data_IF_422294509743
#
_entry.id   IF_422294509743
#
_cell.length_a   1.000
_cell.length_b   1.000
_cell.length_c   1.000
_cell.angle_alpha   90.00
_cell.angle_beta   90.00
_cell.angle_gamma   90.00
#
_symmetry.space_group_name_H-M   'P 1'
#
loop_
_entity.id
_entity.type
_entity.pdbx_description
1 polymer ?
#
# COMPACT_ATOMS: atom_id res chain seq x y z
N UNK A 1 -1.53 15.73 -3.44
CA UNK A 1 -0.41 14.73 -4.20
C UNK A 1 -0.86 13.33 -3.10
N UNK A 2 -1.02 12.20 -3.64
CA UNK A 2 -1.06 10.99 -2.47
C UNK A 2 -0.44 9.88 -3.31
N UNK A 3 1.04 9.97 -2.46
CA UNK A 3 1.90 9.23 -2.53
C UNK A 3 1.07 7.83 -2.54
N UNK A 4 1.37 6.64 -2.71
CA UNK A 4 1.72 5.27 -2.80
C UNK A 4 2.79 4.27 -3.10
N UNK A 5 3.42 3.69 -1.64
CA UNK A 5 4.94 2.88 -1.95
C UNK A 5 4.53 1.76 -1.28
N UNK A 6 4.75 0.40 -2.40
CA UNK A 6 4.96 -1.00 -2.40
C UNK A 6 6.09 -1.06 -2.58
N UNK A 7 6.22 -2.09 -1.58
CA UNK A 7 7.55 -3.28 -1.74
C UNK A 7 7.12 -4.24 -3.20
N UNK A 8 8.33 -4.17 -4.06
CA UNK A 8 7.97 -5.59 -5.23
C UNK A 8 9.22 -6.42 -4.41
N UNK A 9 7.92 -7.59 -4.51
CA UNK A 9 9.23 -9.01 -4.09
C UNK A 9 9.98 -9.08 -5.08
N UNK A 10 11.51 -9.25 -4.79
CA UNK A 10 12.97 -9.54 -6.16
C UNK A 10 12.55 -10.68 -7.04
N UNK A 11 12.19 -10.16 -7.95
CA UNK A 11 11.82 -11.22 -9.29
C UNK A 11 13.41 -11.64 -9.53
N UNK A 12 13.33 -13.38 -8.74
CA UNK A 12 14.95 -13.84 -9.53
C UNK A 12 15.46 -13.91 -11.12
N UNK A 13 16.26 -13.20 -10.98
CA UNK A 13 17.04 -13.54 -12.41
C UNK A 13 17.28 -14.51 -12.89
N UNK A 14 16.34 -15.35 -13.85
CA UNK A 14 17.29 -16.59 -14.62
C UNK A 14 17.62 -16.40 -15.30
N UNK A 15 19.60 -16.94 -15.03
CA UNK A 15 20.70 -17.14 -15.55
C UNK A 15 20.38 -17.94 -17.28
N UNK A 16 20.69 -17.05 -18.18
CA UNK A 16 20.46 -18.08 -19.47
C UNK A 16 21.88 -19.01 -19.61
N UNK A 17 21.67 -20.28 -19.84
CA UNK A 17 22.97 -21.47 -20.50
C UNK A 17 23.87 -20.89 -21.10
N UNK A 18 24.67 -21.23 -21.04
CA UNK A 18 26.01 -20.84 -21.58
C UNK A 18 26.46 -21.71 -23.51
N UNK A 19 25.46 -21.03 -24.25
CA UNK A 19 25.63 -22.27 -25.49
C UNK A 19 25.28 -21.10 -26.93
N UNK A 20 25.20 -19.91 -26.88
CA UNK A 20 25.18 -19.32 -27.98
C UNK A 20 25.44 -18.03 -28.11
N UNK A 21 26.90 -17.83 -28.19
CA UNK A 21 27.71 -16.64 -28.18
C UNK A 21 28.12 -16.39 -29.59
N UNK A 22 28.09 -16.30 -30.74
CA UNK A 22 28.38 -15.71 -31.98
C UNK A 22 27.11 -15.53 -32.79
N UNK A 23 26.13 -16.02 -33.10
CA UNK A 23 24.78 -15.33 -33.65
C UNK A 23 23.99 -13.80 -33.41
N UNK A 24 24.09 -13.76 -31.90
CA UNK A 24 23.70 -12.49 -31.41
C UNK A 24 24.19 -10.74 -31.49
N UNK A 25 25.36 -11.03 -32.39
CA UNK A 25 25.75 -9.99 -32.25
C UNK A 25 25.08 -8.52 -33.59
N UNK A 26 24.81 -9.32 -34.84
CA UNK A 26 23.71 -8.41 -35.81
C UNK A 26 22.23 -8.02 -35.65
N UNK A 27 21.65 -8.64 -34.81
CA UNK A 27 20.27 -8.45 -34.13
C UNK A 27 19.85 -7.47 -33.34
N UNK A 28 21.29 -6.82 -32.49
CA UNK A 28 21.38 -5.66 -31.12
C UNK A 28 21.35 -4.42 -32.44
N UNK A 29 21.25 -4.40 -33.40
CA UNK A 29 21.74 -3.07 -34.17
C UNK A 29 20.57 -2.17 -34.41
N UNK A 30 19.18 -3.18 -34.83
CA UNK A 30 18.01 -2.74 -35.29
C UNK A 30 17.07 -2.85 -33.81
N UNK A 31 17.19 -3.54 -32.83
CA UNK A 31 15.86 -3.26 -31.79
C UNK A 31 15.97 -1.76 -31.35
N UNK A 32 15.09 -1.28 -31.47
CA UNK A 32 14.57 -0.08 -30.70
C UNK A 32 14.63 -0.08 -29.04
N UNK A 33 15.48 0.53 -28.33
CA UNK A 33 14.70 0.26 -27.05
C UNK A 33 13.58 0.76 -26.55
N UNK A 34 12.38 -0.06 -26.56
CA UNK A 34 11.57 0.03 -25.58
C UNK A 34 11.59 0.50 -24.54
N UNK A 35 11.66 1.86 -24.14
CA UNK A 35 11.69 2.41 -22.50
C UNK A 35 11.05 1.35 -21.92
N UNK A 36 11.06 0.45 -21.61
CA UNK A 36 9.90 -0.58 -20.43
C UNK A 36 9.06 0.19 -20.01
N UNK A 37 7.80 0.53 -19.93
CA UNK A 37 7.04 1.17 -19.11
C UNK A 37 7.31 0.26 -17.90
N UNK A 38 7.46 1.13 -17.16
CA UNK A 38 7.06 0.61 -15.36
C UNK A 38 5.76 0.77 -15.03
N UNK A 39 4.70 -0.56 -14.89
CA UNK A 39 3.63 -0.53 -14.76
C UNK A 39 3.49 -0.73 -13.33
N UNK A 40 2.40 -0.51 -12.84
CA UNK A 40 2.03 -0.77 -11.19
C UNK A 40 2.08 -2.29 -11.17
N UNK A 41 2.30 -2.54 -9.86
CA UNK A 41 2.41 -4.17 -9.25
C UNK A 41 1.27 -4.50 -8.46
N UNK A 42 0.18 -5.05 -8.74
CA UNK A 42 -1.23 -5.62 -8.04
C UNK A 42 -1.09 -5.70 -6.64
N UNK A 43 -1.61 -5.17 -5.76
CA UNK A 43 -1.65 -5.35 -4.00
C UNK A 43 -2.19 -6.52 -3.49
N UNK A 44 -1.82 -6.91 -2.78
CA UNK A 44 -2.53 -7.96 -1.92
C UNK A 44 -3.92 -7.50 -1.62
N UNK A 45 -4.77 -8.23 -2.33
CA UNK A 45 -6.26 -8.02 -1.57
C UNK A 45 -6.83 -8.42 -0.85
N UNK A 46 -6.30 -9.15 0.32
CA UNK A 46 -6.51 -9.65 1.46
C UNK A 46 -5.10 -9.56 2.28
N UNK A 47 -5.57 -9.29 3.82
CA UNK A 47 -4.00 -9.19 4.47
C UNK A 47 -4.57 -9.12 5.81
N UNK A 48 -3.68 -9.42 7.15
CA UNK A 48 -3.75 -8.58 8.51
C UNK A 48 -2.45 -7.90 8.83
N UNK A 49 -2.71 -7.07 9.70
CA UNK A 49 -1.15 -6.13 9.93
C UNK A 49 -0.93 -5.22 11.06
N UNK A 50 -0.37 -4.42 10.78
CA UNK A 50 -0.49 -3.45 11.99
C UNK A 50 -0.18 -2.16 11.00
N UNK A 51 -0.56 -0.93 11.49
CA UNK A 51 -0.77 0.04 10.84
C UNK A 51 -0.35 1.67 11.68
N UNK A 52 0.09 2.64 11.16
CA UNK A 52 -0.05 3.97 12.23
C UNK A 52 -0.14 4.82 11.07
N UNK A 53 -1.16 5.56 12.04
CA UNK A 53 -2.07 6.43 11.08
C UNK A 53 -1.18 7.84 11.73
N UNK A 54 -0.68 8.75 10.86
CA UNK A 54 0.00 10.29 11.44
C UNK A 54 -1.51 10.83 10.99
N UNK A 55 -2.38 11.89 12.37
CA UNK A 55 -3.23 13.02 11.68
C UNK A 55 -2.51 14.07 11.64
N UNK A 56 -2.30 15.00 10.62
CA UNK A 56 -1.40 16.64 10.83
C UNK A 56 -2.21 17.34 11.88
N UNK A 57 -3.56 17.37 11.65
CA UNK A 57 -4.46 18.29 12.62
C UNK A 57 -4.50 18.29 13.98
N UNK A 58 -4.15 16.88 14.55
CA UNK A 58 -3.82 17.05 15.82
C UNK A 58 -2.33 16.52 16.38
N UNK A 59 -1.26 16.18 15.46
CA UNK A 59 -0.02 16.05 15.79
C UNK A 59 -0.04 14.69 15.73
N UNK A 60 -0.97 13.62 15.99
CA UNK A 60 -0.83 12.32 16.79
C UNK A 60 -0.81 11.12 16.13
N UNK A 61 0.03 10.25 16.34
CA UNK A 61 0.28 8.91 15.56
C UNK A 61 -0.67 7.99 16.56
N UNK A 62 -1.46 7.43 15.49
CA UNK A 62 -2.63 5.90 16.07
C UNK A 62 -2.06 4.77 15.89
N UNK A 63 -1.77 3.71 16.81
CA UNK A 63 -1.06 2.60 16.20
C UNK A 63 -2.70 1.74 16.00
N UNK A 64 -2.42 0.62 15.05
CA UNK A 64 -3.38 -0.08 15.08
C UNK A 64 -3.32 -1.79 14.83
N UNK A 65 -3.93 -2.62 14.57
CA UNK A 65 -3.81 -3.94 13.79
C UNK A 65 -5.12 -3.60 12.94
N UNK A 66 -4.50 -4.23 11.85
CA UNK A 66 -5.52 -4.34 10.78
C UNK A 66 -5.80 -5.19 10.27
N UNK A 67 -7.30 -5.51 9.80
CA UNK A 67 -7.66 -6.88 9.06
C UNK A 67 -8.15 -6.17 7.54
N UNK A 68 -7.55 -6.39 6.58
CA UNK A 68 -8.17 -5.07 5.14
C UNK A 68 -8.32 -6.68 3.95
N UNK A 69 -9.66 -6.77 3.48
CA UNK A 69 -10.67 -7.54 2.61
C UNK A 69 -11.15 -6.78 1.65
N UNK A 70 -10.41 -6.55 0.66
CA UNK A 70 -10.49 -5.82 -0.37
C UNK A 70 -12.25 -6.27 -1.74
N UNK A 71 -11.98 -7.82 -1.70
CA UNK A 71 -13.24 -8.22 -2.51
C UNK A 71 -14.19 -7.98 -1.86
N UNK A 72 -14.55 -7.82 -0.81
CA UNK A 72 -15.62 -7.36 0.40
C UNK A 72 -15.82 -6.28 0.55
N UNK A 73 -14.97 -5.16 0.39
CA UNK A 73 -15.20 -4.24 0.77
C UNK A 73 -15.20 -3.32 2.15
N UNK A 74 -14.15 -4.43 2.78
CA UNK A 74 -14.62 -4.23 4.69
C UNK A 74 -12.98 -3.93 5.04
N UNK A 75 -13.16 -3.65 6.21
CA UNK A 75 -11.91 -2.98 6.76
C UNK A 75 -12.23 -2.62 8.21
N UNK A 76 -11.27 -3.71 9.41
CA UNK A 76 -11.41 -3.80 10.28
C UNK A 76 -9.73 -2.96 10.89
N UNK A 77 -9.94 -2.48 11.90
CA UNK A 77 -9.03 -1.36 12.48
C UNK A 77 -9.21 -1.44 14.32
N UNK A 78 -8.55 -1.99 14.90
CA UNK A 78 -8.17 -2.24 16.05
C UNK A 78 -7.16 -1.67 16.52
N UNK A 79 -7.37 -0.35 17.53
CA UNK A 79 -6.41 0.62 17.78
C UNK A 79 -6.02 -0.08 19.31
N UNK A 80 -4.05 0.23 19.42
CA UNK A 80 -3.65 -0.64 20.35
C UNK A 80 -3.28 0.19 21.36
N UNK A 81 -3.72 -0.36 22.65
CA UNK A 81 -3.38 -0.05 24.00
C UNK A 81 -2.25 -0.15 24.02
N UNK A 82 -1.61 0.91 24.33
CA UNK A 82 -0.35 1.01 25.01
C UNK A 82 -0.42 1.36 26.66
N UNK A 83 0.25 0.48 27.50
CA UNK A 83 0.13 0.47 28.66
C UNK A 83 0.26 2.24 29.08
N UNK A 84 -0.24 2.60 29.85
CA UNK A 84 -0.09 4.12 30.74
C UNK A 84 -0.58 5.01 29.83
N UNK A 85 -1.41 5.02 29.13
CA UNK A 85 -2.22 6.46 28.12
C UNK A 85 -3.17 6.70 29.38
N UNK A 86 -2.81 7.91 30.14
CA UNK A 86 -4.01 7.88 31.10
C UNK A 86 -4.91 9.15 30.03
N UNK A 87 -6.61 8.78 30.43
CA UNK A 87 -7.74 8.98 30.03
C UNK A 87 -8.06 8.79 28.51
N UNK A 88 -7.07 8.39 27.82
CA UNK A 88 -7.29 8.04 25.95
C UNK A 88 -8.66 6.89 25.94
N UNK A 89 -9.34 6.79 25.60
CA UNK A 89 -10.37 5.63 24.80
C UNK A 89 -9.55 5.28 23.72
N UNK A 90 -9.88 3.76 23.27
CA UNK A 90 -9.65 3.19 22.86
C UNK A 90 -10.36 2.39 22.06
N UNK A 91 -10.68 2.54 19.99
CA UNK A 91 -11.67 2.23 19.79
C UNK A 91 -11.40 0.64 18.89
N UNK A 92 -12.68 0.13 18.60
CA UNK A 92 -12.29 -0.44 17.03
C UNK A 92 -13.51 -0.34 16.45
N UNK A 93 -12.95 -0.33 14.97
CA UNK A 93 -13.63 0.41 13.70
C UNK A 93 -13.91 -0.94 12.97
N UNK A 94 -15.08 -1.16 12.76
CA UNK A 94 -15.42 -2.63 11.26
C UNK A 94 -16.59 -1.71 10.24
N UNK A 95 -15.22 -1.04 9.21
CA UNK A 95 -16.05 -0.23 8.02
C UNK A 95 -16.49 -1.54 6.96
N UNK A 96 -18.15 -1.64 6.79
CA UNK A 96 -18.79 -2.14 5.99
C UNK A 96 -19.02 -1.54 4.75
N UNK A 97 -18.15 -0.97 3.54
CA UNK A 97 -18.65 -0.57 2.43
C UNK A 97 -19.40 -0.72 1.49
N UNK A 98 -20.12 -2.09 1.63
CA UNK A 98 -20.81 -2.58 0.74
C UNK A 98 -22.69 -2.66 1.11
N UNK A 99 -22.06 -2.11 2.81
CA UNK A 99 -23.97 -1.98 3.49
C UNK A 99 -23.76 -0.18 3.98
N UNK A 100 -22.32 0.33 3.31
CA UNK A 100 -22.48 2.16 3.55
C UNK A 100 -22.55 2.26 5.26
N UNK A 101 -21.97 1.23 6.35
CA UNK A 101 -22.07 1.39 7.65
C UNK A 101 -20.52 1.20 8.38
N UNK A 102 -20.77 1.72 9.43
CA UNK A 102 -19.23 1.85 10.04
C UNK A 102 -19.83 1.64 11.39
N UNK A 103 -19.33 0.48 12.23
CA UNK A 103 -19.33 0.79 13.36
C UNK A 103 -18.16 0.86 14.46
N UNK A 104 -18.53 2.13 15.34
CA UNK A 104 -17.38 2.57 16.01
C UNK A 104 -17.51 1.77 17.77
N UNK A 105 -16.91 1.04 18.04
CA UNK A 105 -17.07 -0.07 19.79
C UNK A 105 -16.23 0.32 20.63
N UNK A 106 -16.12 1.48 21.48
CA UNK A 106 -15.32 1.47 22.59
C UNK A 106 -15.06 -0.20 23.20
N UNK A 107 -13.97 -0.40 22.86
CA UNK A 107 -12.89 -1.42 23.86
C UNK A 107 -12.98 -1.95 25.17
N UNK A 108 -13.22 -0.92 25.82
CA UNK A 108 -13.67 -1.25 26.95
C UNK A 108 -14.95 -1.97 27.71
N UNK A 109 -15.93 -0.65 27.66
CA UNK A 109 -16.94 -0.17 27.64
C UNK A 109 -18.00 -1.39 26.49
N UNK A 110 -17.58 -1.83 25.77
CA UNK A 110 -18.06 -2.01 24.37
C UNK A 110 -19.45 -1.90 24.06
N UNK A 111 -19.64 -0.30 24.37
CA UNK A 111 -20.47 0.23 23.65
C UNK A 111 -20.29 1.10 22.22
N UNK A 112 -21.17 0.67 21.42
CA UNK A 112 -21.06 0.17 19.93
C UNK A 112 -22.05 1.68 19.41
N UNK A 113 -21.95 2.56 18.35
CA UNK A 113 -22.14 3.87 17.19
C UNK A 113 -22.46 3.03 16.24
N UNK A 114 -23.41 2.96 15.52
CA UNK A 114 -23.51 2.68 14.34
C UNK A 114 -23.73 4.09 13.52
N UNK A 115 -22.88 4.13 12.15
CA UNK A 115 -22.55 5.39 11.87
C UNK A 115 -22.11 5.12 10.31
N UNK A 116 -23.25 6.11 9.61
CA UNK A 116 -23.37 6.43 7.89
C UNK A 116 -21.73 6.55 7.62
N UNK A 117 -21.34 5.43 6.69
CA UNK A 117 -20.29 5.42 5.57
C UNK A 117 -20.56 6.31 4.50
N UNK A 118 -20.08 7.58 4.07
CA UNK A 118 -20.34 8.18 2.88
C UNK A 118 -19.58 8.77 2.02
N UNK A 119 -18.17 8.42 2.61
CA UNK A 119 -17.14 8.09 1.51
C UNK A 119 -16.80 6.94 0.74
N UNK A 120 -16.55 6.78 -0.30
CA UNK A 120 -16.69 5.95 -1.37
C UNK A 120 -15.44 4.76 -0.79
N UNK A 121 -15.36 3.50 -1.11
CA UNK A 121 -14.26 2.43 -1.49
C UNK A 121 -12.97 2.76 -2.09
N UNK A 122 -11.88 2.98 -0.86
CA UNK A 122 -10.74 3.55 -1.60
C UNK A 122 -9.56 2.41 -1.26
N UNK A 123 -9.04 1.45 -2.29
CA UNK A 123 -8.30 -0.25 -2.05
C UNK A 123 -7.17 0.52 -1.79
N UNK A 124 -6.73 -0.44 -0.88
CA UNK A 124 -4.95 -0.17 -0.62
C UNK A 124 -4.20 -0.59 -1.76
N UNK A 125 -4.42 -0.04 -3.00
CA UNK A 125 -3.79 -0.61 -4.37
C UNK A 125 -2.58 0.69 -4.72
N UNK A 126 -2.26 0.57 -5.93
CA UNK A 126 -1.70 1.25 -6.59
C UNK A 126 -2.74 1.49 -8.35
N UNK A 127 -3.93 2.36 -8.07
CA UNK A 127 -4.42 2.82 -9.82
C UNK A 127 -3.63 3.05 -10.66
N UNK A 128 -4.03 1.98 -11.96
CA UNK A 128 -3.39 1.95 -13.31
C UNK A 128 -2.85 3.01 -13.64
N UNK A 129 -3.32 3.92 -13.42
CA UNK A 129 -3.45 5.73 -14.45
C UNK A 129 -2.72 6.28 -13.26
N UNK A 130 -1.96 5.90 -12.50
CA UNK A 130 -0.98 6.24 -11.60
C UNK A 130 0.53 6.85 -11.91
N UNK A 131 0.72 7.96 -11.78
CA UNK A 131 2.51 8.57 -12.24
C UNK A 131 3.69 7.89 -11.41
N UNK A 132 4.57 6.68 -11.59
CA UNK A 132 5.95 6.54 -11.28
C UNK A 132 6.56 7.70 -11.17
N UNK A 133 6.81 7.70 -10.13
CA UNK A 133 8.00 8.69 -9.44
C UNK A 133 9.23 8.41 -9.09
N UNK A 134 9.53 7.19 -8.06
CA UNK A 134 10.96 6.80 -7.95
C UNK A 134 10.91 5.30 -7.73
N UNK A 135 11.87 4.58 -7.65
CA UNK A 135 12.53 3.05 -7.37
C UNK A 135 13.65 3.54 -6.05
N UNK A 136 13.29 2.67 -5.00
CA UNK A 136 14.63 3.28 -3.94
C UNK A 136 14.89 1.98 -2.79
N UNK A 137 16.32 1.80 -2.40
CA UNK A 137 15.96 0.94 -1.15
C UNK A 137 15.92 1.42 0.28
N UNK A 138 14.99 0.59 1.12
CA UNK A 138 14.69 1.02 2.69
C UNK A 138 15.58 0.09 3.39
N UNK A 139 16.51 0.49 4.20
CA UNK A 139 17.69 -0.31 5.05
C UNK A 139 18.55 -0.46 3.80
N UNK A 140 19.72 -1.38 4.75
CA UNK A 140 21.13 -1.41 4.46
C UNK A 140 21.81 -2.78 3.65
N UNK A 141 23.26 -2.82 3.44
CA UNK A 141 23.52 -4.07 2.86
C UNK A 141 23.25 -4.87 3.77
N UNK A 142 22.64 -6.32 3.18
CA UNK A 142 22.53 -7.02 3.62
C UNK A 142 21.08 -7.16 4.52
N UNK A 143 20.74 -6.52 4.79
CA UNK A 143 18.89 -6.01 4.95
C UNK A 143 18.29 -5.09 4.28
N UNK A 144 17.94 -5.14 3.04
CA UNK A 144 17.09 -4.15 2.20
C UNK A 144 16.53 -4.31 1.94
N UNK A 145 15.09 -3.50 1.71
CA UNK A 145 13.92 -3.74 0.62
C UNK A 145 14.00 -2.79 -0.61
N UNK A 146 14.09 -3.14 -1.47
CA UNK A 146 13.27 -2.18 -2.81
C UNK A 146 11.92 -1.64 -2.94
N UNK A 147 11.59 -0.39 -2.91
CA UNK A 147 10.49 -0.14 -2.79
C UNK A 147 10.00 0.67 -4.08
N UNK A 148 9.22 0.90 -5.13
CA UNK A 148 8.46 1.96 -5.47
C UNK A 148 7.57 2.88 -5.42
N UNK A 149 7.84 4.07 -5.74
CA UNK A 149 6.74 5.19 -5.28
C UNK A 149 6.04 5.65 -6.64
N UNK A 150 4.97 5.88 -6.01
CA UNK A 150 3.29 6.06 -7.24
C UNK A 150 2.98 7.40 -6.54
N UNK A 151 2.28 8.26 -7.67
CA UNK A 151 1.67 9.31 -7.46
C UNK A 151 0.54 9.03 -8.40
N UNK A 152 -0.20 9.90 -7.79
CA UNK A 152 -1.48 10.49 -8.55
C UNK A 152 -1.12 12.48 -9.58
N UNK A 153 -0.25 12.48 -9.14
CA UNK A 153 0.62 14.21 -9.97
C UNK A 153 0.77 13.40 -11.01
N UNK A 154 -0.06 14.69 -12.35
CA UNK A 154 -0.25 14.90 -13.48
C UNK A 154 1.03 15.64 -14.02
N UNK A 155 1.47 15.54 -15.36
CA UNK A 155 2.33 16.49 -15.88
C UNK A 155 2.31 17.69 -15.59
N UNK A 156 3.14 18.31 -15.33
CA UNK A 156 2.71 20.49 -15.98
C UNK A 156 2.70 20.41 -17.43
N UNK A 157 1.64 20.76 -17.68
CA UNK A 157 1.48 20.93 -19.50
C UNK A 157 2.68 21.25 -20.42
N UNK A 158 2.97 20.15 -21.51
CA UNK A 158 3.54 20.38 -22.58
C UNK A 158 3.66 21.69 -23.17
#
# INVERSE_FOLDING_TARGET
SRARSMARPAGGLRRPAPGLRLALLLLVLLGGGEAATVEPCQAPRQWEGRTVFYEHGTGRNTRAVVSYDGPNQRLRILEERKALIPCKKFFEYILLYKDAVMFQIEQVTKLCSKIALREPWDPYDIPANSTYEDQYYIGGPGDQIMVQEWSDRKPARK
#
